data_IF_147050212400
#
_entry.id   IF_147050212400
#
_cell.length_a   1.000
_cell.length_b   1.000
_cell.length_c   1.000
_cell.angle_alpha   90.00
_cell.angle_beta   90.00
_cell.angle_gamma   90.00
#
_symmetry.space_group_name_H-M   'P 1'
#
loop_
_entity.id
_entity.type
_entity.pdbx_description
1 polymer ?
#
# COMPACT_ATOMS: atom_id res chain seq x y z
N UNK A 1 10.49 11.14 11.21
CA UNK A 1 9.67 11.55 10.33
C UNK A 1 8.39 11.07 10.37
N UNK A 2 7.30 11.30 10.11
CA UNK A 2 6.42 10.20 9.62
C UNK A 2 5.53 10.16 8.66
N UNK A 3 6.34 9.62 7.21
CA UNK A 3 5.60 9.42 6.23
C UNK A 3 4.23 8.97 5.72
N UNK A 4 3.73 10.03 5.33
CA UNK A 4 1.86 9.55 5.21
C UNK A 4 2.25 8.45 4.70
N UNK A 5 0.64 7.47 4.72
CA UNK A 5 -0.05 6.25 4.04
C UNK A 5 0.29 6.20 2.78
N UNK A 6 0.12 7.26 2.27
CA UNK A 6 0.09 7.60 0.58
C UNK A 6 1.74 7.71 0.38
N UNK A 7 2.36 8.56 1.09
CA UNK A 7 3.58 8.37 0.24
C UNK A 7 4.28 7.26 0.53
N UNK A 8 4.31 6.54 1.30
CA UNK A 8 4.90 4.42 1.37
C UNK A 8 3.99 4.22 0.34
N UNK A 9 2.91 4.26 0.01
CA UNK A 9 2.15 3.31 -0.95
C UNK A 9 3.10 4.00 -2.44
N UNK A 10 3.13 5.21 -2.72
CA UNK A 10 4.19 5.76 -4.11
C UNK A 10 5.73 5.07 -3.73
N UNK A 11 5.99 4.85 -2.90
CA UNK A 11 7.17 4.40 -3.13
C UNK A 11 7.57 2.95 -3.21
N UNK A 12 6.56 2.06 -2.60
CA UNK A 12 6.71 0.84 -2.73
C UNK A 12 5.96 0.66 -4.42
N UNK A 13 4.87 1.28 -4.92
CA UNK A 13 4.74 1.30 -6.03
C UNK A 13 5.72 1.03 -6.92
N UNK A 14 6.93 2.29 -6.71
CA UNK A 14 7.87 2.85 -7.83
C UNK A 14 8.68 1.70 -7.70
N UNK A 15 9.23 1.02 -6.45
CA UNK A 15 9.91 -0.37 -5.90
C UNK A 15 9.22 -1.48 -7.06
N UNK A 16 8.09 -1.98 -6.54
CA UNK A 16 7.34 -3.08 -7.43
C UNK A 16 7.71 -2.31 -9.29
N UNK A 17 7.38 -1.14 -9.51
CA UNK A 17 7.57 -0.73 -11.44
C UNK A 17 9.24 -1.51 -11.66
N UNK A 18 10.36 -1.10 -10.71
CA UNK A 18 11.60 -1.59 -10.73
C UNK A 18 11.48 -2.93 -11.05
N UNK A 19 10.64 -3.56 -10.34
CA UNK A 19 11.23 -4.95 -9.51
C UNK A 19 11.23 -5.97 -11.53
N UNK A 20 12.40 -6.20 -11.91
CA UNK A 20 12.36 -6.99 -13.01
C UNK A 20 12.89 -8.40 -12.63
N UNK A 21 12.85 -9.79 -13.16
CA UNK A 21 13.87 -11.08 -12.96
C UNK A 21 14.63 -10.91 -13.48
N UNK A 22 15.54 -10.92 -12.07
CA UNK A 22 17.10 -10.36 -11.89
C UNK A 22 17.67 -12.26 -12.68
N UNK A 23 17.74 -12.39 -13.77
CA UNK A 23 18.56 -13.18 -14.50
C UNK A 23 19.36 -13.74 -13.80
N UNK A 24 20.78 -13.20 -12.94
CA UNK A 24 21.54 -12.91 -12.78
C UNK A 24 21.82 -13.66 -10.95
N UNK A 25 20.06 -13.20 -10.21
CA UNK A 25 19.76 -13.15 -8.95
C UNK A 25 18.69 -13.08 -8.76
N UNK A 26 18.20 -14.65 -8.68
CA UNK A 26 16.72 -14.82 -8.47
C UNK A 26 16.12 -14.51 -7.03
N UNK A 27 17.15 -15.50 -6.16
CA UNK A 27 16.81 -14.71 -4.96
C UNK A 27 16.61 -13.35 -4.37
N UNK A 28 17.09 -12.37 -4.83
CA UNK A 28 17.31 -10.94 -4.49
C UNK A 28 15.70 -10.72 -5.14
N UNK A 29 15.29 -11.26 -6.29
CA UNK A 29 13.81 -10.56 -6.62
C UNK A 29 12.53 -11.36 -5.63
N UNK A 30 13.02 -13.00 -5.06
CA UNK A 30 12.06 -13.22 -4.51
C UNK A 30 12.38 -12.17 -2.71
N UNK A 31 13.46 -11.95 -2.30
CA UNK A 31 13.63 -11.23 -1.03
C UNK A 31 12.89 -9.86 -1.06
N UNK A 32 13.60 -9.08 -2.52
CA UNK A 32 12.52 -7.60 -2.39
C UNK A 32 11.20 -7.73 -2.30
N UNK A 33 10.76 -8.72 -3.28
CA UNK A 33 9.13 -9.18 -3.31
C UNK A 33 8.62 -9.48 -2.08
N UNK A 34 8.92 -10.03 -0.91
CA UNK A 34 8.73 -10.28 0.07
C UNK A 34 8.98 -9.35 0.73
N UNK A 35 9.80 -8.50 0.92
CA UNK A 35 9.89 -7.27 1.66
C UNK A 35 8.51 -6.29 1.22
N UNK A 36 8.29 -6.23 -0.12
CA UNK A 36 7.18 -5.16 -0.51
C UNK A 36 5.83 -5.62 0.03
N UNK A 37 5.71 -6.88 0.03
CA UNK A 37 4.70 -7.47 0.61
C UNK A 37 4.02 -7.84 2.14
N UNK A 38 4.87 -7.34 3.21
CA UNK A 38 5.06 -7.47 4.28
C UNK A 38 4.76 -5.71 4.65
N UNK A 39 5.48 -4.96 4.02
CA UNK A 39 4.85 -3.24 4.34
C UNK A 39 4.13 -3.21 3.84
N UNK A 40 3.14 -3.74 2.91
CA UNK A 40 1.81 -3.81 2.15
C UNK A 40 0.88 -4.13 3.24
N UNK A 41 1.06 -5.56 3.63
CA UNK A 41 0.28 -6.03 4.76
C UNK A 41 0.19 -5.12 6.00
N UNK A 42 2.12 -4.49 6.45
CA UNK A 42 1.66 -3.66 7.32
C UNK A 42 0.50 -2.57 7.50
N UNK A 43 0.62 -1.57 6.44
CA UNK A 43 -0.51 -0.63 5.98
C UNK A 43 -1.43 -1.26 5.91
N UNK A 44 -2.19 -2.29 5.23
CA UNK A 44 -3.13 -2.48 4.95
C UNK A 44 -3.84 -2.63 7.14
N UNK A 45 -3.09 -3.19 8.08
CA UNK A 45 -3.54 -3.46 9.08
C UNK A 45 -3.67 -2.69 9.99
N UNK A 46 -3.21 -1.10 9.67
CA UNK A 46 -2.99 0.00 9.99
C UNK A 46 -3.53 0.83 9.17
N UNK A 47 -5.18 0.82 8.45
CA UNK A 47 -5.97 1.91 7.95
C UNK A 47 -6.05 2.46 8.79
N UNK A 48 -5.89 4.05 8.19
CA UNK A 48 -6.43 5.23 8.68
C UNK A 48 -7.88 4.94 9.39
N UNK A 49 -8.00 5.61 10.49
CA UNK A 49 -9.55 4.76 10.98
C UNK A 49 -10.58 4.97 10.28
N UNK A 50 -11.75 4.25 9.97
CA UNK A 50 -12.12 4.94 8.70
C UNK A 50 -12.93 6.01 8.73
N UNK A 51 -13.07 6.07 7.40
CA UNK A 51 -13.44 7.90 6.91
C UNK A 51 -14.72 7.77 7.35
N UNK A 52 -15.26 8.67 8.48
CA UNK A 52 -16.73 8.37 9.79
C UNK A 52 -17.53 8.84 8.10
N UNK A 53 -17.77 7.80 7.63
CA UNK A 53 -19.45 7.98 7.02
C UNK A 53 -20.42 8.94 7.25
N UNK A 54 -19.97 10.16 7.41
CA UNK A 54 -21.45 10.78 8.05
C UNK A 54 -22.41 10.48 7.55
N UNK A 55 -23.59 10.08 7.90
CA UNK A 55 -24.73 10.10 7.34
C UNK A 55 -25.37 11.30 6.62
N UNK A 56 -25.63 11.18 5.38
CA UNK A 56 -26.50 12.17 5.13
C UNK A 56 -27.45 12.30 5.39
N UNK A 57 -28.44 13.45 5.81
CA UNK A 57 -29.98 13.34 6.64
C UNK A 57 -30.90 12.87 5.54
N UNK A 58 -30.81 12.19 4.90
CA UNK A 58 -31.15 12.29 3.91
C UNK A 58 -31.44 10.49 3.05
N UNK A 59 -30.74 10.09 3.79
CA UNK A 59 -30.55 8.82 3.38
C UNK A 59 -30.23 7.59 2.39
N UNK A 60 -29.49 8.90 1.60
CA UNK A 60 -29.02 7.93 0.30
C UNK A 60 -27.16 7.87 0.56
N UNK A 61 -26.73 7.27 0.36
CA UNK A 61 -25.20 6.65 0.54
C UNK A 61 -24.67 7.06 -1.11
N UNK A 62 -24.03 7.88 -1.09
CA UNK A 62 -23.00 7.86 -2.47
C UNK A 62 -21.26 7.85 -2.07
N UNK A 63 -20.81 6.84 -2.77
CA UNK A 63 -19.48 6.64 -2.85
C UNK A 63 -19.26 7.06 -3.06
N UNK A 64 -17.80 8.21 -3.16
CA UNK A 64 -16.60 9.04 -3.48
C UNK A 64 -15.62 8.45 -3.40
#
# INVERSE_FOLDING_TARGET
MTSTATETLLALAARIARLGPYRRDPERYHVEKSEIAAELRRLARNPDPPRKIIPNSHGRTWTV
#
